data_IF_398586081424
#
_entry.id   IF_398586081424
#
_cell.length_a   1.000
_cell.length_b   1.000
_cell.length_c   1.000
_cell.angle_alpha   90.00
_cell.angle_beta   90.00
_cell.angle_gamma   90.00
#
_symmetry.space_group_name_H-M   'P 1'
#
loop_
_entity.id
_entity.type
_entity.pdbx_description
1 polymer ?
#
# COMPACT_ATOMS: atom_id res chain seq x y z
N UNK A 1 18.01 7.58 -17.41
CA UNK A 1 17.28 6.13 -17.61
C UNK A 1 16.47 5.98 -16.44
N UNK A 2 15.23 5.30 -16.86
CA UNK A 2 14.59 5.04 -15.73
C UNK A 2 14.65 4.11 -14.78
N UNK A 3 14.76 4.09 -13.18
CA UNK A 3 15.25 2.76 -12.65
C UNK A 3 14.84 1.23 -12.80
N UNK A 4 13.74 1.31 -13.17
CA UNK A 4 13.13 -0.32 -14.03
C UNK A 4 13.79 -0.96 -15.11
N UNK A 5 14.72 0.10 -15.72
CA UNK A 5 15.45 -0.32 -16.53
C UNK A 5 17.13 -0.64 -16.23
N UNK A 6 17.10 -0.33 -14.92
CA UNK A 6 18.67 -0.19 -14.67
C UNK A 6 18.24 -1.58 -13.50
N UNK A 7 17.21 -2.55 -13.59
CA UNK A 7 17.26 -3.58 -13.06
C UNK A 7 16.71 -3.24 -11.35
N UNK A 8 16.69 -2.18 -10.89
CA UNK A 8 16.39 -1.96 -9.37
C UNK A 8 14.73 -2.67 -9.20
N UNK A 9 14.91 -3.66 -8.27
CA UNK A 9 13.82 -4.53 -7.77
C UNK A 9 13.40 -3.97 -6.39
N UNK A 10 12.90 -4.36 -5.76
CA UNK A 10 12.14 -4.02 -4.66
C UNK A 10 13.22 -4.39 -3.39
N UNK A 11 13.68 -5.34 -3.36
CA UNK A 11 14.79 -5.92 -2.28
C UNK A 11 16.12 -4.70 -2.28
N UNK A 12 16.60 -4.56 -3.40
CA UNK A 12 17.55 -3.47 -4.16
C UNK A 12 16.93 -2.28 -3.10
N UNK A 13 15.59 -1.57 -3.54
CA UNK A 13 15.24 -0.28 -2.95
C UNK A 13 15.55 -0.25 -1.61
N UNK A 14 15.09 -1.55 -1.12
CA UNK A 14 15.19 -1.85 0.91
C UNK A 14 16.70 -1.51 1.03
N UNK A 15 17.47 -2.29 0.49
CA UNK A 15 19.02 -2.16 0.35
C UNK A 15 19.36 -0.66 0.60
N UNK A 16 19.28 -0.43 -0.68
CA UNK A 16 19.81 1.38 -1.49
C UNK A 16 19.10 2.35 -0.17
N UNK A 17 17.93 2.07 0.38
CA UNK A 17 17.35 3.07 1.28
C UNK A 17 17.91 2.75 2.67
N UNK A 18 18.95 1.83 3.37
CA UNK A 18 19.77 1.50 4.08
C UNK A 18 20.98 2.22 4.22
N UNK A 19 21.62 2.11 3.14
CA UNK A 19 22.15 2.60 2.42
C UNK A 19 22.61 4.15 2.61
N UNK A 20 21.35 4.82 2.03
CA UNK A 20 20.99 6.23 2.07
C UNK A 20 20.83 6.56 3.45
N UNK A 21 20.07 5.71 4.44
CA UNK A 21 20.27 6.25 5.98
C UNK A 21 21.29 6.34 6.87
N UNK A 22 22.48 5.80 6.45
CA UNK A 22 23.67 5.42 7.20
C UNK A 22 24.19 6.83 6.36
N UNK A 23 24.08 7.16 5.36
CA UNK A 23 24.94 8.45 4.85
C UNK A 23 24.49 9.44 4.76
N UNK A 24 23.32 9.87 4.74
CA UNK A 24 22.37 10.79 4.80
C UNK A 24 21.57 11.33 6.07
N UNK A 25 21.17 9.93 7.02
CA UNK A 25 20.08 10.11 7.91
C UNK A 25 18.57 10.07 7.54
N UNK A 26 17.74 10.38 7.81
CA UNK A 26 16.08 10.35 7.96
C UNK A 26 15.94 10.75 6.42
N UNK A 27 15.63 9.63 5.69
CA UNK A 27 15.40 9.77 4.57
C UNK A 27 13.89 9.01 3.81
N UNK A 28 13.58 9.31 3.18
CA UNK A 28 12.27 9.06 2.74
C UNK A 28 12.50 7.96 2.03
N UNK A 29 11.67 6.52 2.83
CA UNK A 29 11.60 4.93 2.37
C UNK A 29 10.64 4.97 1.10
N UNK A 30 10.15 6.04 0.27
CA UNK A 30 9.36 5.31 -0.95
C UNK A 30 10.25 6.53 -1.77
N UNK A 31 11.54 6.98 -1.72
CA UNK A 31 12.09 7.70 -2.86
C UNK A 31 12.37 7.64 -3.97
N UNK A 32 12.51 5.82 -4.43
CA UNK A 32 12.76 5.49 -5.27
C UNK A 32 11.51 5.16 -5.91
N UNK A 33 10.50 5.01 -5.69
CA UNK A 33 8.92 5.26 -6.00
C UNK A 33 8.60 6.65 -6.35
N UNK A 34 8.89 7.76 -5.69
CA UNK A 34 8.77 9.11 -6.47
C UNK A 34 9.52 10.13 -7.30
N UNK A 35 11.20 9.59 -7.31
CA UNK A 35 11.79 9.59 -8.13
C UNK A 35 12.35 8.42 -8.71
N UNK A 36 11.69 8.42 -10.41
CA UNK A 36 12.03 6.85 -11.39
C UNK A 36 12.95 6.97 -11.91
N UNK A 37 14.14 8.19 -11.57
CA UNK A 37 15.22 8.34 -12.09
C UNK A 37 16.49 8.28 -11.42
N UNK A 38 17.62 7.90 -11.59
CA UNK A 38 18.92 8.40 -10.91
C UNK A 38 19.35 9.94 -10.55
N UNK A 39 19.20 10.27 -11.31
CA UNK A 39 18.93 12.19 -11.96
C UNK A 39 17.92 12.49 -10.74
N UNK A 40 16.85 12.11 -10.62
CA UNK A 40 15.51 12.86 -9.91
C UNK A 40 16.38 12.15 -8.20
N UNK A 41 16.71 11.13 -7.91
CA UNK A 41 16.72 10.68 -6.67
C UNK A 41 18.36 11.51 -6.58
N UNK A 42 19.33 11.55 -7.06
CA UNK A 42 20.34 12.60 -7.04
C UNK A 42 20.05 14.36 -6.27
N UNK A 43 19.07 14.57 -7.58
CA UNK A 43 18.44 16.38 -7.07
C UNK A 43 17.42 15.95 -5.54
N UNK A 44 16.90 14.81 -4.75
CA UNK A 44 16.34 15.03 -3.95
C UNK A 44 17.31 14.75 -2.46
N UNK A 45 18.22 13.94 -2.88
CA UNK A 45 19.24 13.77 -1.97
C UNK A 45 20.25 15.21 -1.73
N UNK A 46 20.39 16.31 -2.55
CA UNK A 46 21.34 17.14 -3.21
C UNK A 46 20.80 18.42 -2.59
N UNK A 47 19.01 18.37 -2.64
CA UNK A 47 18.26 19.29 -2.85
C UNK A 47 18.42 20.28 -0.99
N UNK A 48 17.33 21.17 -0.41
CA UNK A 48 17.21 21.60 0.83
C UNK A 48 16.47 20.26 1.55
N UNK A 49 16.48 19.77 2.76
CA UNK A 49 16.46 18.71 3.59
C UNK A 49 14.70 18.86 3.50
N UNK A 50 14.18 18.15 2.67
CA UNK A 50 12.68 17.77 2.37
C UNK A 50 12.61 16.86 3.55
N UNK A 51 11.98 17.75 4.43
CA UNK A 51 10.87 17.52 6.32
C UNK A 51 9.84 16.36 5.53
N UNK A 52 10.10 14.89 4.92
CA UNK A 52 8.95 14.00 4.64
C UNK A 52 8.43 14.06 5.79
N UNK A 53 7.54 14.79 6.40
CA UNK A 53 6.52 15.17 7.19
C UNK A 53 5.92 14.24 7.69
N UNK A 54 5.69 13.28 8.14
CA UNK A 54 4.71 12.50 8.54
C UNK A 54 4.36 11.79 8.21
N UNK A 55 4.79 10.24 8.39
CA UNK A 55 4.04 9.12 8.36
C UNK A 55 2.98 9.36 8.95
N UNK A 56 1.90 9.56 7.63
CA UNK A 56 0.52 9.16 6.78
C UNK A 56 0.65 7.75 6.64
N UNK A 57 0.70 7.19 7.81
CA UNK A 57 -0.23 6.17 7.93
C UNK A 57 -1.23 6.01 7.92
N UNK A 58 -1.51 6.58 6.52
CA UNK A 58 -3.12 6.10 5.80
C UNK A 58 -2.71 4.66 5.32
N UNK A 59 -2.94 3.59 6.05
CA UNK A 59 -3.16 2.75 6.11
C UNK A 59 -4.29 2.78 5.03
N UNK A 60 -4.55 2.47 3.56
CA UNK A 60 -5.95 2.36 3.40
C UNK A 60 -7.13 1.65 3.66
N UNK A 61 -7.90 2.86 4.72
CA UNK A 61 -8.76 2.84 4.81
C UNK A 61 -9.80 1.75 3.80
N UNK A 62 -9.97 0.71 4.29
CA UNK A 62 -10.84 -0.33 3.22
C UNK A 62 -11.96 0.25 2.99
N UNK A 63 -12.05 0.67 1.62
CA UNK A 63 -13.56 1.44 1.09
C UNK A 63 -14.64 0.73 2.09
N UNK A 64 -15.42 1.26 2.70
CA UNK A 64 -16.55 0.58 3.87
C UNK A 64 -17.63 1.31 2.26
N UNK A 65 -17.84 0.09 1.87
CA UNK A 65 -18.68 -0.23 0.85
C UNK A 65 -19.50 1.03 0.96
N UNK A 66 -20.44 2.30 0.28
CA UNK A 66 -21.85 3.13 -0.05
C UNK A 66 -22.61 1.89 -0.36
N UNK A 67 -23.21 1.19 0.85
CA UNK A 67 -24.19 0.09 1.16
C UNK A 67 -25.34 1.55 0.66
N UNK A 68 -25.79 1.58 -0.33
CA UNK A 68 -26.44 2.92 -0.53
C UNK A 68 -27.34 1.76 -1.68
N UNK A 69 -28.05 0.79 -1.99
CA UNK A 69 -29.24 0.32 -2.12
C UNK A 69 -30.77 0.19 -1.26
N UNK A 70 -31.82 1.40 -1.24
CA UNK A 70 -33.12 1.50 -0.95
C UNK A 70 -33.34 0.70 -0.38
N UNK A 71 -34.44 0.55 0.36
CA UNK A 71 -35.60 -0.42 0.98
C UNK A 71 -36.53 -0.71 -0.17
N UNK A 72 -36.28 -1.76 -0.80
CA UNK A 72 -37.52 -2.24 -1.88
C UNK A 72 -37.87 -3.00 -0.97
N UNK A 73 -39.11 -2.57 0.39
CA UNK A 73 -40.44 -4.27 0.59
C UNK A 73 -40.74 -4.19 -0.36
N UNK A 74 -41.19 -5.50 -0.55
CA UNK A 74 -42.78 -6.01 -0.59
C UNK A 74 -42.87 -7.70 -0.15
N UNK A 75 -43.79 -8.32 0.37
CA UNK A 75 -43.22 -9.60 1.72
C UNK A 75 -42.78 -11.24 1.24
N UNK A 76 -42.65 -11.26 2.89
CA UNK A 76 -42.07 -12.68 2.92
C UNK A 76 -43.47 -13.55 2.51
N UNK A 77 -43.13 -15.20 2.52
CA UNK A 77 -43.26 -16.41 2.65
C UNK A 77 -42.63 -17.21 3.30
N UNK A 78 -42.82 -17.55 5.37
CA UNK A 78 -42.43 -18.68 5.83
C UNK A 78 -42.07 -19.60 5.22
N UNK A 79 -41.01 -20.41 5.32
CA UNK A 79 -40.39 -21.77 5.47
C UNK A 79 -39.46 -21.84 6.25
N UNK A 80 -39.69 -22.87 6.68
CA UNK A 80 -38.65 -23.00 8.43
C UNK A 80 -37.26 -23.47 8.32
N UNK A 81 -36.89 -23.00 9.43
CA UNK A 81 -34.86 -23.51 9.18
C UNK A 81 -34.64 -24.92 9.32
N UNK A 82 -34.25 -25.58 8.15
CA UNK A 82 -33.08 -26.23 8.28
C UNK A 82 -31.49 -26.42 8.34
N UNK A 83 -31.85 -26.98 9.19
CA UNK A 83 -30.25 -27.45 10.63
C UNK A 83 -29.55 -27.75 10.02
N UNK A 84 -28.59 -27.08 10.18
CA UNK A 84 -27.06 -27.98 10.19
C UNK A 84 -26.13 -28.95 9.23
N UNK A 85 -26.77 -28.85 8.34
CA UNK A 85 -25.72 -29.87 7.15
C UNK A 85 -24.14 -29.52 6.49
N UNK A 86 -23.32 -30.30 7.48
CA UNK A 86 -21.92 -30.59 7.27
C UNK A 86 -21.12 -29.82 6.39
N UNK A 87 -20.35 -29.11 7.10
CA UNK A 87 -18.93 -28.77 6.81
C UNK A 87 -18.10 -30.04 7.32
N UNK A 88 -17.68 -30.55 6.32
CA UNK A 88 -16.82 -31.36 6.01
C UNK A 88 -15.08 -30.52 6.54
N UNK A 89 -13.93 -31.21 7.35
CA UNK A 89 -12.89 -30.70 7.08
C UNK A 89 -12.23 -31.50 5.89
N UNK A 90 -11.59 -30.97 5.68
CA UNK A 90 -10.69 -32.20 4.49
C UNK A 90 -9.14 -31.48 5.41
N UNK A 91 -8.47 -32.86 5.43
CA UNK A 91 -6.93 -33.06 5.35
C UNK A 91 -6.25 -32.27 6.94
#
# INVERSE_FOLDING_TARGET
RPLDELAVDSVMVVQLNRELHTVFGETSTTLFYEAPTLRAVAGHLTGPPIRTGRETATAPAAPEAPRSEAPRALPAPSGAPDRDDAIAIIG
#
